data_IF_679057063582
#
_entry.id   IF_679057063582
#
_cell.length_a   1.000
_cell.length_b   1.000
_cell.length_c   1.000
_cell.angle_alpha   90.00
_cell.angle_beta   90.00
_cell.angle_gamma   90.00
#
_symmetry.space_group_name_H-M   'P 1'
#
loop_
_entity.id
_entity.type
_entity.pdbx_description
1 polymer ?
#
# COMPACT_ATOMS: atom_id res chain seq x y z
N UNK A 1 2.17 -6.70 6.52
CA UNK A 1 1.24 -6.82 5.05
C UNK A 1 0.83 -5.54 5.00
N UNK A 2 0.47 -4.98 3.69
CA UNK A 2 -0.49 -3.55 4.03
C UNK A 2 -0.98 -3.38 2.90
N UNK A 3 -2.12 -3.36 2.99
CA UNK A 3 -3.22 -3.39 1.78
C UNK A 3 -3.51 -1.99 1.71
N UNK A 4 -3.37 -2.16 0.38
CA UNK A 4 -3.71 -0.96 -0.60
C UNK A 4 -5.01 -1.18 -1.54
N UNK A 5 -6.36 -0.21 -1.17
CA UNK A 5 -7.73 -0.35 -1.31
C UNK A 5 -7.99 0.49 -2.69
N UNK A 6 -7.94 0.30 -4.04
CA UNK A 6 -7.86 1.22 -5.05
C UNK A 6 -8.53 0.02 -6.15
N UNK A 7 -9.59 0.58 -6.50
CA UNK A 7 -10.54 -0.29 -8.20
C UNK A 7 -9.63 0.59 -9.10
N UNK A 8 -9.46 1.67 -9.21
CA UNK A 8 -8.80 1.76 -11.13
C UNK A 8 -7.38 1.73 -10.46
N UNK A 9 -6.79 1.45 -12.16
CA UNK A 9 -5.09 1.54 -12.24
C UNK A 9 -4.32 0.62 -11.24
N UNK A 10 -4.73 -0.55 -10.90
CA UNK A 10 -4.17 -1.56 -10.18
C UNK A 10 -2.64 -1.61 -10.46
N UNK A 11 -2.82 -2.20 -11.36
CA UNK A 11 -1.55 -2.51 -12.33
C UNK A 11 -0.44 -1.70 -12.32
N UNK A 12 -1.02 -0.22 -12.45
CA UNK A 12 -0.15 0.90 -11.98
C UNK A 12 0.37 1.57 -10.99
N UNK A 13 -0.77 1.28 -10.04
CA UNK A 13 -0.38 1.05 -8.20
C UNK A 13 0.34 0.04 -7.74
N UNK A 14 0.68 -1.62 -8.50
CA UNK A 14 1.05 -2.45 -7.67
C UNK A 14 2.71 -2.13 -8.90
N UNK A 15 2.68 -1.79 -9.90
CA UNK A 15 4.45 -0.78 -10.35
C UNK A 15 4.77 -0.15 -9.86
N UNK A 16 4.19 0.92 -9.33
CA UNK A 16 4.70 1.98 -8.58
C UNK A 16 5.00 1.35 -7.16
N UNK A 17 4.46 0.85 -6.23
CA UNK A 17 4.64 0.31 -5.34
C UNK A 17 5.89 -0.81 -5.19
N UNK A 18 5.65 -1.56 -5.87
CA UNK A 18 6.91 -2.46 -6.34
C UNK A 18 7.71 -1.72 -6.50
N UNK A 19 8.37 -0.77 -6.95
CA UNK A 19 9.40 -0.19 -7.99
C UNK A 19 10.10 0.77 -6.48
N UNK A 20 9.46 0.77 -5.05
CA UNK A 20 9.93 1.71 -4.41
C UNK A 20 11.35 0.68 -3.45
N UNK A 21 12.21 1.48 -3.29
CA UNK A 21 13.74 0.84 -2.53
C UNK A 21 14.08 1.57 -1.33
N UNK A 22 14.55 0.97 -0.75
CA UNK A 22 15.33 1.22 0.46
C UNK A 22 16.78 0.33 0.42
N UNK A 23 17.91 1.51 0.82
CA UNK A 23 19.57 1.00 0.24
C UNK A 23 19.35 0.00 -0.77
N UNK A 24 18.94 0.73 -1.98
CA UNK A 24 18.86 -0.08 -3.46
C UNK A 24 18.16 -1.44 -3.31
N UNK A 25 17.33 -2.18 -2.19
CA UNK A 25 16.40 -2.92 -2.49
C UNK A 25 15.04 -2.86 -2.57
N UNK A 26 14.52 -3.75 -3.25
CA UNK A 26 12.35 -3.13 -3.18
C UNK A 26 12.23 -3.88 -1.77
N UNK A 27 11.35 -2.82 -1.25
CA UNK A 27 10.73 -3.00 0.14
C UNK A 27 9.32 -3.79 0.08
N UNK A 28 8.56 -3.79 -1.04
CA UNK A 28 7.33 -4.29 -0.78
C UNK A 28 7.36 -5.00 -2.03
N UNK A 29 6.07 -6.39 -1.91
CA UNK A 29 6.48 -7.42 -2.52
C UNK A 29 4.88 -7.39 -3.15
N UNK A 30 4.35 -7.66 -3.92
CA UNK A 30 2.72 -7.82 -4.35
C UNK A 30 2.44 -9.68 -4.11
N UNK A 31 1.26 -9.45 -3.54
CA UNK A 31 1.10 -11.02 -3.10
C UNK A 31 0.01 -11.03 -3.72
N UNK A 32 -1.17 -10.74 -3.75
CA UNK A 32 -2.08 -11.11 -4.25
C UNK A 32 -3.49 -9.87 -4.17
N UNK A 33 -4.66 -9.77 -5.43
CA UNK A 33 -5.14 -8.86 -5.54
C UNK A 33 -6.37 -9.38 -5.48
N UNK A 34 -7.73 -9.17 -4.68
CA UNK A 34 -9.04 -9.30 -4.44
C UNK A 34 -10.23 -8.10 -4.81
N UNK A 35 -10.73 -8.26 -6.11
CA UNK A 35 -11.48 -6.97 -6.23
C UNK A 35 -10.52 -5.81 -6.38
N UNK A 36 -11.04 -4.59 -5.29
CA UNK A 36 -10.56 -3.55 -5.13
C UNK A 36 -9.04 -3.46 -4.45
N UNK A 37 -9.01 -4.58 -3.62
CA UNK A 37 -7.81 -4.66 -2.38
C UNK A 37 -6.33 -5.46 -2.97
N UNK A 38 -5.76 -5.15 -2.69
CA UNK A 38 -4.10 -5.27 -3.34
C UNK A 38 -2.78 -5.25 -1.93
N UNK A 39 -2.53 -6.57 -1.85
CA UNK A 39 -2.19 -6.92 -1.00
C UNK A 39 -0.51 -6.80 -0.74
N UNK A 40 0.46 -6.03 -0.13
CA UNK A 40 1.57 -6.09 -0.49
C UNK A 40 2.12 -6.71 1.15
N UNK A 41 3.25 -7.21 0.76
CA UNK A 41 4.50 -7.81 1.62
C UNK A 41 5.61 -6.76 1.79
N UNK A 42 5.79 -6.46 3.02
CA UNK A 42 7.03 -5.54 3.44
C UNK A 42 7.63 -5.95 4.18
N UNK A 43 9.36 -5.38 4.20
CA UNK A 43 10.24 -5.33 5.83
C UNK A 43 10.09 -4.06 6.11
N UNK A 44 9.09 -3.31 5.71
CA UNK A 44 9.29 -2.36 6.28
C UNK A 44 8.56 -1.92 7.47
N UNK A 45 8.96 -1.14 8.88
CA UNK A 45 7.12 -1.04 9.57
C UNK A 45 6.21 -0.13 8.77
N UNK A 46 5.19 -0.65 9.60
CA UNK A 46 3.67 -0.57 8.89
C UNK A 46 3.92 0.95 8.53
N UNK A 47 4.05 2.22 9.13
CA UNK A 47 3.76 3.37 9.26
C UNK A 47 4.71 4.13 8.10
N UNK A 48 6.13 3.69 8.28
CA UNK A 48 6.96 4.18 7.38
C UNK A 48 6.40 3.39 5.87
N UNK A 49 5.86 2.17 5.67
CA UNK A 49 5.44 1.32 4.67
C UNK A 49 4.30 2.12 3.69
N UNK A 50 2.88 2.31 4.95
CA UNK A 50 2.25 3.51 4.24
C UNK A 50 2.39 5.07 3.59
N UNK A 51 3.49 5.40 4.51
CA UNK A 51 3.84 6.76 4.00
C UNK A 51 4.28 6.84 2.36
N UNK A 52 5.37 5.01 2.78
CA UNK A 52 6.63 5.49 1.23
C UNK A 52 5.49 5.05 -0.18
N UNK A 53 4.37 3.98 0.70
CA UNK A 53 3.17 3.47 -0.42
C UNK A 53 2.66 5.05 -1.13
N UNK A 54 2.21 5.42 -0.31
CA UNK A 54 1.65 6.88 -0.74
C UNK A 54 2.01 7.58 -1.49
N UNK A 55 3.29 7.55 -1.15
CA UNK A 55 4.14 8.84 -1.89
C UNK A 55 5.04 8.27 -3.72
N UNK A 56 4.70 6.46 -3.44
CA UNK A 56 4.84 6.35 -5.06
C UNK A 56 3.70 6.08 -5.69
N UNK A 57 2.57 6.06 -5.27
CA UNK A 57 1.03 6.13 -5.47
C UNK A 57 1.28 7.73 -6.46
N UNK A 58 1.31 8.78 -5.55
CA UNK A 58 0.99 10.10 -6.02
C UNK A 58 1.99 10.57 -6.98
N UNK A 59 3.11 9.72 -7.39
CA UNK A 59 3.64 9.97 -8.71
C UNK A 59 3.46 9.26 -10.18
N UNK A 60 1.62 8.75 -9.72
CA UNK A 60 1.32 8.44 -11.00
C UNK A 60 0.66 9.97 -11.23
N UNK A 61 0.34 9.65 -12.59
CA UNK A 61 -0.45 10.86 -13.21
C UNK A 61 -1.57 10.63 -13.35
N UNK A 62 -2.65 11.65 -12.30
CA UNK A 62 -3.95 12.22 -12.43
C UNK A 62 -4.55 11.25 -10.91
N UNK A 63 -3.07 10.29 -9.98
CA UNK A 63 -3.62 10.04 -8.97
C UNK A 63 -4.53 10.72 -7.81
N UNK A 64 -4.90 12.16 -8.28
CA UNK A 64 -5.84 12.59 -7.63
C UNK A 64 -7.35 11.99 -7.55
N UNK A 65 -7.40 11.64 -9.07
CA UNK A 65 -9.04 11.21 -9.05
C UNK A 65 -9.45 10.15 -8.69
N UNK A 66 -8.12 9.14 -8.22
CA UNK A 66 -7.95 8.20 -7.15
C UNK A 66 -8.97 7.91 -6.32
N UNK A 67 -9.50 7.13 -5.44
CA UNK A 67 -9.85 7.23 -4.13
C UNK A 67 -9.19 6.08 -3.71
N UNK A 68 -8.09 6.24 -2.69
CA UNK A 68 -7.17 5.52 -2.35
C UNK A 68 -7.46 5.22 -1.06
N UNK A 69 -7.38 4.11 -0.38
CA UNK A 69 -6.88 3.96 0.53
C UNK A 69 -6.04 3.03 1.35
N UNK A 70 -5.00 3.18 2.38
CA UNK A 70 -4.19 2.44 2.45
C UNK A 70 -3.72 2.27 4.14
N UNK A 71 -3.68 0.68 4.56
CA UNK A 71 -3.57 0.64 5.57
C UNK A 71 -2.79 -1.11 6.39
N UNK A 72 -2.41 -1.23 7.15
CA UNK A 72 -1.71 -2.37 7.47
C UNK A 72 -2.06 -3.22 7.77
N UNK A 73 -2.62 -4.59 7.34
CA UNK A 73 -3.08 -5.34 7.91
C UNK A 73 -2.13 -6.01 9.21
N UNK A 74 -3.11 -6.12 10.46
CA UNK A 74 -2.60 -6.75 11.81
C UNK A 74 -3.42 -7.91 12.18
N UNK A 75 -2.41 -9.14 12.46
CA UNK A 75 -2.70 -10.47 12.90
C UNK A 75 -3.59 -10.78 11.60
N UNK A 76 -3.53 -10.46 10.59
CA UNK A 76 -3.92 -10.97 9.68
C UNK A 76 -5.60 -10.54 9.39
N UNK A 77 -6.09 -9.36 10.05
CA UNK A 77 -7.09 -8.82 9.75
C UNK A 77 -6.67 -7.55 9.63
N UNK A 78 -8.07 -6.79 8.56
CA UNK A 78 -7.71 -5.41 7.99
C UNK A 78 -8.16 -4.50 8.90
N UNK A 79 -9.52 -4.48 9.64
CA UNK A 79 -10.32 -3.72 10.03
C UNK A 79 -8.93 -3.09 11.61
N UNK A 80 -8.37 -4.09 12.51
CA UNK A 80 -7.55 -3.69 13.09
C UNK A 80 -6.82 -2.81 12.62
N UNK A 81 -6.27 -3.04 11.34
CA UNK A 81 -5.24 -1.88 10.93
C UNK A 81 -5.82 -0.47 10.70
N UNK A 82 -7.60 -0.65 10.55
CA UNK A 82 -7.87 1.09 10.65
C UNK A 82 -7.67 1.65 12.38
N UNK A 83 -8.04 0.50 12.94
CA UNK A 83 -7.93 0.90 14.96
C UNK A 83 -6.36 1.84 14.91
N UNK A 84 -5.31 1.05 14.47
CA UNK A 84 -3.69 1.63 14.32
C UNK A 84 -3.76 2.68 14.04
N UNK A 85 -4.35 2.96 12.95
CA UNK A 85 -4.13 4.42 12.22
C UNK A 85 -5.00 5.69 12.80
N UNK A 86 -5.99 5.00 13.97
CA UNK A 86 -7.27 6.12 14.88
C UNK A 86 -6.48 6.44 16.23
N UNK A 87 -6.07 5.52 16.62
CA UNK A 87 -5.83 5.99 17.80
C UNK A 87 -4.08 6.05 17.72
N UNK A 88 -3.30 6.76 17.07
CA UNK A 88 -1.97 7.02 16.80
C UNK A 88 -1.42 8.39 17.93
#
# INVERSE_FOLDING_TARGET
>A
MILVNCVWRQEDIIKAVESVKVDDKNVFRSVKVEGFRMFFETIVDDMQGIKMIKAAIKEIPGYEALFIDIVPVVNDNVFEGYNKLLYK
#
